data_IF_680264106629
#
_entry.id   IF_680264106629
#
_cell.length_a   1.000
_cell.length_b   1.000
_cell.length_c   1.000
_cell.angle_alpha   90.00
_cell.angle_beta   90.00
_cell.angle_gamma   90.00
#
_symmetry.space_group_name_H-M   'P 1'
#
loop_
_entity.id
_entity.type
_entity.pdbx_description
1 polymer ?
#
# COMPACT_ATOMS: atom_id res chain seq x y z
N UNK A 1 -20.55 -10.59 -10.73
CA UNK A 1 -19.53 -11.23 -10.65
C UNK A 1 -18.23 -10.55 -11.60
N UNK A 2 -17.56 -9.68 -10.94
CA UNK A 2 -16.05 -9.12 -11.83
C UNK A 2 -15.11 -9.96 -11.32
N UNK A 3 -14.12 -10.05 -12.04
CA UNK A 3 -12.79 -10.19 -12.21
C UNK A 3 -12.05 -9.53 -12.02
N UNK A 4 -10.71 -9.25 -10.71
CA UNK A 4 -9.93 -8.09 -10.44
C UNK A 4 -8.54 -8.99 -10.61
N UNK A 5 -7.65 -8.45 -11.45
CA UNK A 5 -6.81 -8.21 -11.03
C UNK A 5 -5.67 -7.73 -10.28
N UNK A 6 -5.02 -8.41 -9.34
CA UNK A 6 -4.57 -7.53 -8.40
C UNK A 6 -2.90 -8.38 -8.11
N UNK A 7 -2.12 -6.74 -8.65
CA UNK A 7 -0.60 -7.56 -8.96
C UNK A 7 0.19 -7.05 -6.93
N UNK A 8 0.96 -7.97 -6.60
CA UNK A 8 1.71 -7.91 -5.42
C UNK A 8 0.29 -8.52 -4.36
N UNK A 9 -0.19 -9.20 -4.79
CA UNK A 9 -1.39 -10.19 -4.24
C UNK A 9 -1.58 -11.19 -2.50
N UNK A 10 -0.40 -11.72 -2.64
CA UNK A 10 0.05 -12.03 -1.63
C UNK A 10 0.88 -10.71 -0.49
N UNK A 11 0.83 -9.59 -0.51
CA UNK A 11 1.15 -8.54 0.65
C UNK A 11 0.25 -8.58 1.48
N UNK A 12 0.99 -7.13 2.21
CA UNK A 12 -0.19 -6.84 3.27
C UNK A 12 -1.35 -6.28 2.28
N UNK A 13 -1.58 -5.18 1.57
CA UNK A 13 -2.80 -4.58 1.09
C UNK A 13 -3.67 -5.42 0.10
N UNK A 14 -2.53 -6.28 -0.47
CA UNK A 14 -3.53 -7.28 -1.58
C UNK A 14 -4.08 -7.98 -1.09
N UNK A 15 -3.47 -8.94 -0.09
CA UNK A 15 -4.49 -10.05 0.41
C UNK A 15 -5.42 -9.68 1.41
N UNK A 16 -5.44 -8.30 1.83
CA UNK A 16 -6.83 -7.98 2.80
C UNK A 16 -8.00 -7.23 1.58
N UNK A 17 -7.14 -6.83 0.11
CA UNK A 17 -8.04 -6.55 -0.62
C UNK A 17 -8.98 -7.87 -1.43
N UNK A 18 -8.18 -8.90 -1.79
CA UNK A 18 -8.15 -10.07 -1.97
C UNK A 18 -9.96 -10.82 -1.16
N UNK A 19 -9.51 -10.95 0.34
CA UNK A 19 -10.50 -11.39 0.98
C UNK A 19 -11.61 -10.11 0.89
N UNK A 20 -12.21 -9.34 1.00
CA UNK A 20 -13.07 -8.29 0.74
C UNK A 20 -13.40 -8.50 -0.43
N UNK A 21 -12.91 -8.42 -1.40
CA UNK A 21 -13.44 -8.62 -3.17
C UNK A 21 -13.99 -10.33 -2.82
N UNK A 22 -13.14 -11.11 -2.61
CA UNK A 22 -14.57 -12.66 -2.79
C UNK A 22 -15.47 -12.79 -1.88
N UNK A 23 -15.66 -11.93 -0.63
CA UNK A 23 -16.63 -11.62 0.40
C UNK A 23 -17.90 -11.32 -0.19
N UNK A 24 -17.58 -10.35 -1.55
CA UNK A 24 -18.54 -9.59 -2.05
C UNK A 24 -18.86 -10.37 -3.02
N UNK A 25 -18.43 -11.37 -3.34
CA UNK A 25 -18.78 -12.13 -4.73
C UNK A 25 -17.97 -12.40 -6.06
N UNK A 26 -16.68 -11.22 -5.84
CA UNK A 26 -16.40 -11.22 -7.12
C UNK A 26 -14.96 -12.58 -7.21
N UNK A 27 -14.42 -12.35 -8.25
CA UNK A 27 -13.16 -13.33 -8.91
C UNK A 27 -12.02 -12.47 -8.61
N UNK A 28 -11.11 -12.88 -8.34
CA UNK A 28 -9.81 -12.55 -7.94
C UNK A 28 -8.51 -12.88 -8.71
N UNK A 29 -7.44 -12.62 -9.39
CA UNK A 29 -6.50 -13.58 -10.19
C UNK A 29 -5.32 -12.69 -9.43
N UNK A 30 -4.55 -13.05 -8.58
CA UNK A 30 -3.24 -12.62 -7.77
C UNK A 30 -2.47 -12.89 -8.41
N UNK A 31 -1.51 -11.63 -9.00
CA UNK A 31 0.33 -12.22 -9.00
C UNK A 31 1.13 -11.63 -7.87
N UNK A 32 1.82 -12.75 -7.52
CA UNK A 32 3.12 -12.19 -6.48
C UNK A 32 4.33 -12.73 -6.27
N UNK A 33 5.80 -12.54 -6.69
CA UNK A 33 6.76 -13.37 -6.99
C UNK A 33 7.53 -13.78 -5.39
N UNK A 34 6.40 -13.81 -4.32
CA UNK A 34 7.10 -13.57 -2.96
C UNK A 34 8.40 -13.74 -2.73
N UNK A 35 9.07 -12.30 -3.22
CA UNK A 35 10.18 -11.70 -3.16
C UNK A 35 10.53 -11.75 -1.73
N UNK A 36 11.86 -12.07 -1.22
CA UNK A 36 12.71 -12.28 -0.29
C UNK A 36 12.84 -10.61 0.70
N UNK A 37 12.34 -9.34 -0.01
CA UNK A 37 12.55 -8.16 1.29
C UNK A 37 12.12 -7.90 2.18
N UNK A 38 10.89 -9.01 2.84
CA UNK A 38 10.81 -10.24 4.17
C UNK A 38 10.28 -11.08 3.92
N UNK A 39 10.49 -12.08 5.14
CA UNK A 39 10.44 -13.33 5.38
C UNK A 39 8.85 -13.86 4.44
N UNK A 40 9.34 -15.19 3.22
CA UNK A 40 8.06 -15.10 2.34
C UNK A 40 6.55 -16.05 3.20
N UNK A 41 7.76 -16.61 4.19
CA UNK A 41 6.04 -17.57 4.69
C UNK A 41 5.31 -16.30 5.41
N UNK A 42 5.23 -15.27 5.60
CA UNK A 42 4.26 -14.44 5.99
C UNK A 42 3.23 -13.99 4.68
N UNK A 43 3.79 -14.24 3.43
CA UNK A 43 2.94 -14.02 2.26
C UNK A 43 2.31 -15.45 2.17
N UNK A 44 2.63 -16.60 2.21
CA UNK A 44 2.24 -17.99 2.08
C UNK A 44 1.04 -17.66 3.39
N UNK A 45 1.23 -17.08 4.31
CA UNK A 45 0.23 -17.47 5.54
C UNK A 45 -1.04 -16.78 5.22
N UNK A 46 -0.54 -14.98 4.59
CA UNK A 46 -1.42 -13.99 4.50
C UNK A 46 -2.18 -14.64 2.99
N UNK A 47 -2.18 -15.56 2.19
CA UNK A 47 -2.81 -16.48 0.79
C UNK A 47 -3.68 -17.80 1.36
N UNK A 48 -3.17 -18.39 2.57
CA UNK A 48 -3.28 -19.85 2.82
C UNK A 48 -4.90 -20.20 2.93
N UNK A 49 -5.76 -19.17 3.02
CA UNK A 49 -6.85 -19.49 2.70
C UNK A 49 -7.45 -19.16 1.73
N UNK A 50 -7.05 -17.97 0.83
CA UNK A 50 -7.54 -17.44 -0.18
C UNK A 50 -7.36 -18.73 -1.25
N UNK A 51 -6.78 -19.26 -1.16
CA UNK A 51 -5.99 -20.45 -2.12
C UNK A 51 -7.18 -21.76 -2.47
N UNK A 52 -7.70 -21.82 -1.00
CA UNK A 52 -8.85 -22.84 -1.21
C UNK A 52 -9.85 -22.51 -1.38
N UNK A 53 -10.57 -21.09 -1.97
CA UNK A 53 -11.51 -20.56 -2.81
C UNK A 53 -11.53 -20.60 -4.15
N UNK A 54 -12.91 -21.18 -4.89
CA UNK A 54 -12.57 -21.19 -6.10
C UNK A 54 -12.35 -20.15 -6.68
N UNK A 55 -13.05 -18.80 -6.35
CA UNK A 55 -12.68 -17.65 -6.75
C UNK A 55 -11.62 -17.06 -6.87
N UNK A 56 -10.42 -17.43 -5.76
CA UNK A 56 -9.23 -17.11 -6.34
C UNK A 56 -8.37 -17.91 -6.86
N UNK A 57 -7.84 -17.24 -7.37
CA UNK A 57 -6.52 -18.17 -8.72
C UNK A 57 -5.65 -17.18 -8.69
N UNK A 58 -3.90 -17.85 -8.06
CA UNK A 58 -2.48 -17.46 -7.69
C UNK A 58 -1.83 -17.55 -8.78
N UNK A 59 -1.16 -16.63 -9.28
CA UNK A 59 0.21 -16.94 -10.59
C UNK A 59 1.36 -16.43 -9.42
N UNK A 60 2.69 -17.18 -9.45
CA UNK A 60 3.82 -17.13 -8.63
C UNK A 60 4.74 -16.87 -9.42
N UNK A 61 4.90 -15.59 -9.95
CA UNK A 61 5.41 -14.88 -11.02
C UNK A 61 5.77 -13.20 -10.74
N UNK A 62 7.24 -13.14 -11.26
CA UNK A 62 7.21 -11.56 -11.26
C UNK A 62 6.82 -10.73 -12.31
N UNK A 63 6.22 -9.18 -12.22
CA UNK A 63 5.68 -8.51 -12.70
C UNK A 63 6.48 -7.75 -13.98
N UNK A 64 8.19 -8.33 -13.60
CA UNK A 64 9.16 -7.80 -14.73
C UNK A 64 9.31 -9.16 -15.75
N UNK A 65 8.81 -9.76 -15.74
CA UNK A 65 8.41 -11.46 -16.47
C UNK A 65 6.86 -11.08 -17.45
N UNK A 66 7.64 -9.97 -18.82
CA UNK A 66 6.46 -10.33 -19.85
C UNK A 66 6.21 -11.56 -20.15
N UNK A 67 6.12 -12.65 -20.70
CA UNK A 67 5.66 -13.68 -20.62
C UNK A 67 4.82 -14.74 -19.92
N UNK A 68 4.92 -14.56 -18.93
CA UNK A 68 4.22 -14.49 -17.56
C UNK A 68 3.31 -13.64 -17.08
N UNK A 69 3.43 -11.87 -17.56
CA UNK A 69 2.54 -11.06 -17.51
C UNK A 69 1.19 -11.32 -18.74
N UNK A 70 1.96 -11.59 -19.61
CA UNK A 70 1.16 -11.88 -20.78
C UNK A 70 -0.05 -12.80 -20.66
N UNK A 71 0.99 -14.33 -20.57
CA UNK A 71 0.17 -15.21 -20.25
C UNK A 71 -1.44 -15.64 -18.92
N UNK A 72 -0.67 -14.71 -17.86
CA UNK A 72 -2.17 -14.08 -16.77
C UNK A 72 -3.53 -13.47 -17.85
N UNK A 73 -3.05 -12.36 -18.81
CA UNK A 73 -3.92 -11.73 -19.46
C UNK A 73 -5.17 -12.66 -20.64
N UNK A 74 -4.27 -13.73 -20.98
CA UNK A 74 -4.51 -14.83 -22.04
C UNK A 74 -5.59 -15.83 -21.46
N UNK A 75 -5.28 -16.26 -20.12
CA UNK A 75 -6.04 -17.01 -19.66
C UNK A 75 -6.89 -16.66 -18.55
N UNK A 76 -7.65 -15.00 -18.58
CA UNK A 76 -8.33 -14.72 -17.85
C UNK A 76 -8.82 -13.25 -17.95
N UNK A 77 -10.24 -13.75 -18.62
CA UNK A 77 -11.02 -12.30 -18.79
C UNK A 77 -10.73 -11.22 -17.42
N UNK A 78 -10.00 -10.55 -17.51
CA UNK A 78 -10.14 -9.30 -16.50
C UNK A 78 -10.93 -8.08 -16.59
N UNK A 79 -11.39 -7.54 -15.61
CA UNK A 79 -12.45 -6.68 -15.98
C UNK A 79 -11.58 -5.33 -15.47
N UNK A 80 -10.37 -5.44 -14.33
CA UNK A 80 -9.99 -4.14 -13.54
C UNK A 80 -8.78 -4.53 -12.69
N UNK A 81 -7.73 -3.94 -13.61
CA UNK A 81 -6.75 -4.12 -12.65
C UNK A 81 -6.56 -2.94 -11.22
N UNK A 82 -5.90 -3.73 -10.51
CA UNK A 82 -5.68 -3.27 -8.82
C UNK A 82 -3.75 -3.56 -8.95
N UNK A 83 -3.25 -2.63 -9.49
CA UNK A 83 -1.74 -2.42 -9.08
C UNK A 83 -1.16 -2.25 -8.01
N UNK A 84 -0.81 -2.87 -7.22
CA UNK A 84 0.22 -2.92 -5.73
C UNK A 84 1.81 -3.61 -5.69
N UNK A 85 1.64 -4.14 -6.85
CA UNK A 85 2.77 -4.94 -6.85
C UNK A 85 3.79 -3.58 -6.87
N UNK A 86 4.84 -3.33 -5.77
CA UNK A 86 6.16 -2.54 -6.16
C UNK A 86 7.30 -3.27 -5.06
N UNK A 87 8.58 -2.15 -5.15
CA UNK A 87 9.22 -2.49 -3.94
C UNK A 87 9.08 -1.28 -3.24
N UNK A 88 8.72 -1.25 -2.00
CA UNK A 88 8.34 -0.17 -1.48
C UNK A 88 9.28 0.33 -0.08
N UNK A 89 9.28 1.76 0.11
CA UNK A 89 10.38 1.86 1.31
C UNK A 89 10.94 3.04 0.84
N UNK A 90 11.70 3.91 1.51
CA UNK A 90 12.24 4.90 0.97
C UNK A 90 14.02 4.75 1.48
N UNK A 91 14.51 4.10 2.14
CA UNK A 91 15.56 3.97 2.62
C UNK A 91 16.01 2.70 1.82
N UNK A 92 15.24 1.48 1.64
CA UNK A 92 16.18 0.69 0.79
C UNK A 92 16.24 0.96 -0.40
N UNK A 93 15.28 1.72 -1.29
CA UNK A 93 15.66 2.71 -2.21
C UNK A 93 16.79 2.94 -2.93
N UNK A 94 17.48 3.96 -1.60
CA UNK A 94 18.35 4.11 -1.94
C UNK A 94 19.90 3.32 -1.60
N UNK A 95 19.94 2.30 -1.32
CA UNK A 95 20.48 1.23 -1.51
C UNK A 95 20.24 0.46 -2.71
N UNK A 96 19.21 0.22 -2.89
CA UNK A 96 19.19 -0.40 -4.52
C UNK A 96 18.43 0.37 -5.64
N UNK A 97 18.74 1.57 -5.77
CA UNK A 97 17.36 2.62 -7.06
C UNK A 97 17.24 1.40 -8.45
N UNK A 98 18.36 0.78 -8.65
CA UNK A 98 18.27 -0.22 -10.01
C UNK A 98 16.93 -1.19 -9.81
N UNK A 99 17.10 -1.74 -8.99
CA UNK A 99 15.84 -2.63 -8.76
C UNK A 99 14.49 -1.97 -8.56
N UNK A 100 14.25 -0.82 -7.84
CA UNK A 100 13.18 0.13 -7.81
C UNK A 100 12.87 0.79 -8.98
N UNK A 101 13.65 0.37 -10.19
CA UNK A 101 13.09 1.17 -11.77
C UNK A 101 12.95 0.09 -11.93
N UNK A 102 13.61 -1.16 -12.07
CA UNK A 102 12.91 -2.70 -12.56
C UNK A 102 11.75 -3.08 -12.35
N UNK A 103 11.25 -3.27 -11.26
CA UNK A 103 10.31 -3.36 -10.31
C UNK A 103 8.77 -1.88 -10.46
N UNK A 104 9.29 -1.42 -10.10
CA UNK A 104 8.48 -0.11 -10.01
C UNK A 104 7.82 0.15 -11.24
N UNK A 105 9.29 0.91 -12.58
CA UNK A 105 8.20 1.47 -13.65
C UNK A 105 8.40 0.14 -14.87
N UNK A 106 9.62 -0.66 -14.85
CA UNK A 106 9.50 -1.90 -16.13
C UNK A 106 8.14 -2.88 -15.69
N UNK A 107 8.08 -3.50 -14.64
CA UNK A 107 6.78 -4.31 -14.35
C UNK A 107 5.82 -3.43 -14.24
N UNK A 108 5.42 -2.28 -14.13
CA UNK A 108 4.52 -1.06 -13.89
C UNK A 108 4.13 -1.02 -15.72
N UNK A 109 5.38 -1.00 -16.37
CA UNK A 109 5.16 -0.71 -18.11
C UNK A 109 4.44 -2.57 -18.76
N UNK A 110 5.33 -3.21 -18.36
CA UNK A 110 4.72 -4.73 -18.60
C UNK A 110 3.18 -5.13 -18.68
N UNK A 111 2.43 -4.75 -17.09
CA UNK A 111 1.29 -4.40 -16.76
C UNK A 111 0.49 -3.84 -18.05
N UNK A 112 0.88 -2.54 -17.92
CA UNK A 112 0.27 -1.78 -19.30
C UNK A 112 0.26 -1.83 -20.46
N UNK A 113 1.06 -2.77 -20.80
CA UNK A 113 0.92 -3.18 -22.44
C UNK A 113 -0.15 -4.20 -22.59
N UNK A 114 -0.22 -5.07 -21.55
CA UNK A 114 -1.05 -6.35 -21.58
C UNK A 114 -2.62 -5.71 -20.99
N UNK A 115 -3.10 -4.43 -20.58
CA UNK A 115 -3.64 -4.09 -20.60
C UNK A 115 -4.42 -3.46 -22.01
N UNK A 116 -3.58 -2.66 -22.56
CA UNK A 116 -3.93 -2.45 -23.82
C UNK A 116 -3.92 -3.41 -24.52
N UNK A 117 -3.21 -4.14 -24.72
CA UNK A 117 -3.48 -5.75 -25.56
C UNK A 117 -4.53 -6.38 -25.73
N UNK A 118 -4.81 -6.41 -24.50
CA UNK A 118 -6.11 -6.99 -24.05
C UNK A 118 -7.33 -6.18 -24.12
N UNK A 119 -7.00 -4.96 -23.84
CA UNK A 119 -8.37 -3.82 -24.15
C UNK A 119 -9.23 -4.31 -22.76
N UNK A 120 -8.26 -4.35 -21.56
CA UNK A 120 -8.57 -3.98 -20.32
C UNK A 120 -8.06 -2.72 -19.73
N UNK A 121 -9.60 -1.55 -19.75
CA UNK A 121 -9.45 0.00 -19.65
C UNK A 121 -9.64 0.35 -17.88
N UNK A 122 -9.68 -0.01 -16.91
CA UNK A 122 -9.83 0.05 -15.93
C UNK A 122 -8.70 -0.54 -15.20
N UNK A 123 -8.17 0.50 -14.14
CA UNK A 123 -7.09 1.04 -13.45
C UNK A 123 -6.82 1.59 -12.32
N UNK A 124 -6.89 1.26 -11.06
CA UNK A 124 -6.53 1.62 -10.01
C UNK A 124 -5.27 0.97 -9.47
N UNK A 125 -4.29 2.01 -9.36
CA UNK A 125 -2.58 1.97 -9.03
C UNK A 125 -2.56 2.53 -7.71
N UNK A 126 -1.86 2.01 -6.90
CA UNK A 126 -0.73 2.76 -5.59
C UNK A 126 0.23 3.33 -6.18
N UNK A 127 0.17 4.81 -5.88
CA UNK A 127 1.22 5.47 -5.36
C UNK A 127 1.59 5.85 -4.27
N UNK A 128 2.30 6.92 -3.63
CA UNK A 128 2.70 6.56 -2.05
C UNK A 128 2.82 8.65 -1.72
N UNK A 129 2.27 8.56 -0.53
CA UNK A 129 2.48 10.31 0.08
C UNK A 129 4.02 10.46 -0.18
N UNK A 130 5.34 9.82 -0.24
CA UNK A 130 6.44 9.73 -0.26
C UNK A 130 6.86 10.75 -2.09
N UNK A 131 6.19 11.28 -2.84
CA UNK A 131 6.06 12.30 -3.70
C UNK A 131 6.03 13.69 -3.45
N UNK A 132 5.66 13.69 -2.28
CA UNK A 132 5.25 14.72 -2.13
C UNK A 132 6.53 15.65 -1.13
N UNK A 133 7.57 14.53 -0.79
CA UNK A 133 9.37 14.65 -0.22
C UNK A 133 9.09 15.40 0.67
N UNK A 134 10.20 16.58 1.03
CA UNK A 134 10.04 17.76 2.19
C UNK A 134 9.67 18.97 1.99
N UNK A 135 8.02 18.47 1.59
CA UNK A 135 7.15 19.66 1.48
C UNK A 135 6.83 19.93 2.77
N UNK A 136 7.19 21.26 3.30
CA UNK A 136 6.36 22.22 4.46
C UNK A 136 5.36 22.07 4.39
N UNK A 137 4.36 22.87 3.38
CA UNK A 137 2.99 22.77 3.50
C UNK A 137 2.33 21.65 4.32
N UNK A 138 1.51 22.01 5.09
CA UNK A 138 0.55 20.64 5.31
C UNK A 138 -1.07 21.11 5.54
N UNK A 139 -2.19 20.03 4.81
CA UNK A 139 -1.93 19.32 4.88
C UNK A 139 -1.79 19.23 3.78
N UNK A 140 -1.25 17.74 3.00
CA UNK A 140 -0.83 17.57 1.45
C UNK A 140 -2.42 17.10 0.74
N UNK A 141 -1.68 18.07 -0.51
CA UNK A 141 -2.75 18.34 -1.43
C UNK A 141 -2.50 17.74 -2.80
N UNK A 142 -3.58 17.19 -3.24
CA UNK A 142 -3.27 16.48 -5.14
C UNK A 142 -2.63 17.30 -5.65
N UNK A 143 -2.88 18.49 -5.79
CA UNK A 143 -2.52 19.51 -6.78
C UNK A 143 -1.10 20.44 -6.84
N UNK A 144 -0.61 20.07 -5.50
CA UNK A 144 0.83 20.53 -4.74
C UNK A 144 1.75 19.82 -5.76
N UNK A 145 2.88 20.56 -6.26
CA UNK A 145 4.01 20.16 -7.27
C UNK A 145 4.74 19.26 -6.44
N UNK A 146 5.08 18.29 -6.93
CA UNK A 146 5.55 16.84 -6.40
C UNK A 146 7.21 16.70 -7.66
N UNK A 147 7.47 17.36 -7.70
CA UNK A 147 8.83 17.11 -9.03
C UNK A 147 9.79 16.90 -8.20
N UNK A 148 9.85 17.22 -6.70
CA UNK A 148 11.27 17.68 -6.09
C UNK A 148 11.25 15.95 -5.72
N UNK A 149 11.38 14.87 -5.98
CA UNK A 149 11.53 13.81 -5.02
C UNK A 149 12.85 13.51 -4.38
N UNK A 150 12.55 13.12 -3.04
CA UNK A 150 13.92 13.19 -2.12
C UNK A 150 14.47 11.37 -2.09
N UNK A 151 13.97 10.64 -3.00
CA UNK A 151 14.08 8.90 -2.95
C UNK A 151 13.81 8.26 -4.25
N UNK A 152 14.71 7.36 -4.71
CA UNK A 152 14.22 6.61 -5.85
C UNK A 152 12.90 6.27 -5.61
N UNK A 153 12.66 5.33 -4.87
CA UNK A 153 11.23 5.11 -4.43
C UNK A 153 9.69 6.42 -4.76
N UNK A 154 10.21 7.42 -3.90
CA UNK A 154 9.32 8.65 -4.54
C UNK A 154 8.72 8.68 -6.18
N UNK A 155 10.76 8.98 -6.80
CA UNK A 155 10.36 9.09 -7.98
C UNK A 155 9.41 8.06 -8.81
N UNK A 156 10.07 6.97 -8.66
CA UNK A 156 9.20 6.11 -9.10
C UNK A 156 7.73 5.97 -9.01
N UNK A 157 6.98 6.23 -7.76
CA UNK A 157 5.71 6.49 -7.89
C UNK A 157 5.25 7.59 -8.92
N UNK A 158 6.04 8.83 -8.75
CA UNK A 158 5.92 10.03 -9.86
C UNK A 158 6.45 9.80 -10.67
N UNK A 159 7.06 9.01 -11.47
CA UNK A 159 7.30 8.79 -12.78
C UNK A 159 5.73 7.61 -13.45
N UNK A 160 5.55 6.87 -12.47
CA UNK A 160 3.98 5.96 -13.02
C UNK A 160 2.88 6.62 -13.23
N UNK A 161 2.65 7.96 -12.31
CA UNK A 161 1.77 9.08 -12.17
C UNK A 161 1.58 9.17 -13.59
N UNK A 162 2.81 9.35 -13.93
CA UNK A 162 3.32 10.50 -15.54
C UNK A 162 3.14 8.72 -16.86
N UNK A 163 3.24 8.29 -16.47
CA UNK A 163 3.24 7.25 -17.16
C UNK A 163 1.94 6.57 -17.48
N UNK A 164 1.41 6.74 -16.60
CA UNK A 164 -0.35 6.20 -16.60
C UNK A 164 -1.23 7.58 -17.23
N UNK A 165 -1.32 8.57 -17.09
CA UNK A 165 -1.46 9.36 -17.60
C UNK A 165 -1.22 9.45 -19.25
N UNK A 166 -0.18 8.68 -19.72
CA UNK A 166 -0.19 8.75 -21.32
C UNK A 166 -0.60 7.88 -21.63
N UNK A 167 -1.15 6.64 -20.94
CA UNK A 167 -1.74 5.83 -21.53
C UNK A 167 -3.34 5.84 -21.44
N UNK A 168 -3.91 6.60 -20.77
CA UNK A 168 -4.87 7.24 -20.61
C UNK A 168 -5.37 8.34 -21.52
N UNK A 169 -4.50 9.39 -21.98
CA UNK A 169 -4.81 10.03 -23.44
C UNK A 169 -4.69 9.58 -24.58
N UNK A 170 -3.91 8.29 -24.54
CA UNK A 170 -3.42 7.64 -26.31
C UNK A 170 -4.60 6.30 -26.27
N UNK A 171 -4.79 5.33 -24.89
CA UNK A 171 -5.44 4.17 -25.04
C UNK A 171 -6.98 4.37 -24.47
N UNK A 172 -7.24 5.42 -24.12
CA UNK A 172 -8.70 5.51 -23.48
C UNK A 172 -8.68 4.45 -22.03
N UNK A 173 -7.72 4.75 -21.11
CA UNK A 173 -7.69 3.82 -20.08
C UNK A 173 -8.53 5.16 -18.94
N UNK A 174 -9.14 4.32 -18.40
CA UNK A 174 -9.80 5.00 -16.70
C UNK A 174 -8.99 4.37 -15.58
N UNK A 175 -8.12 5.58 -14.70
CA UNK A 175 -7.07 5.80 -14.20
C UNK A 175 -7.27 6.24 -12.67
N UNK A 176 -6.92 5.81 -11.89
CA UNK A 176 -6.87 6.56 -10.31
C UNK A 176 -5.41 5.73 -9.84
N UNK A 177 -4.85 7.40 -9.57
CA UNK A 177 -3.73 6.94 -8.60
C UNK A 177 -3.93 6.99 -7.18
N UNK A 178 -3.38 5.78 -6.32
CA UNK A 178 -4.03 6.34 -4.96
C UNK A 178 -2.32 6.52 -4.05
N UNK A 179 -1.94 7.76 -3.90
CA UNK A 179 -1.65 7.89 -2.99
C UNK A 179 -1.49 7.82 -1.02
N UNK A 180 -1.04 6.20 -1.15
CA UNK A 180 -0.94 5.86 0.36
C UNK A 180 -0.38 6.90 1.31
N UNK A 181 -1.14 7.25 2.75
CA UNK A 181 -0.52 7.39 3.74
C UNK A 181 0.10 5.96 4.36
N UNK A 182 0.42 5.81 5.95
CA UNK A 182 1.14 5.29 6.52
C UNK A 182 0.13 4.23 6.61
N UNK A 183 -0.32 2.45 5.77
CA UNK A 183 -0.88 1.42 6.09
C UNK A 183 -0.75 1.11 7.26
N UNK A 184 -1.50 0.57 8.25
CA UNK A 184 -1.14 -0.34 8.89
C UNK A 184 -2.54 -1.23 9.48
N UNK A 185 -2.43 -2.37 10.47
CA UNK A 185 -3.03 -3.24 10.97
C UNK A 185 -2.44 -4.78 10.16
N UNK A 186 -3.81 -5.29 10.74
CA UNK A 186 -3.21 -7.11 10.74
C UNK A 186 -2.47 -7.49 9.23
N UNK A 187 -1.29 -8.14 8.97
CA UNK A 187 -1.29 -8.57 8.38
C UNK A 187 0.19 -7.62 7.74
N UNK A 188 0.33 -6.89 8.48
CA UNK A 188 1.66 -5.27 7.96
C UNK A 188 3.05 -5.92 8.28
N UNK A 189 3.61 -5.76 7.07
CA UNK A 189 5.19 -5.76 7.69
C UNK A 189 5.71 -5.78 8.84
N UNK A 190 6.73 -7.16 8.62
CA UNK A 190 7.66 -6.64 9.89
C UNK A 190 8.55 -5.13 10.14
N UNK A 191 9.13 -5.20 9.25
CA UNK A 191 9.97 -3.90 9.20
C UNK A 191 9.21 -2.88 9.39
N UNK A 192 7.70 -2.40 9.20
CA UNK A 192 7.44 -0.96 9.73
C UNK A 192 7.06 -0.94 11.01
N UNK A 193 7.20 0.03 11.40
CA UNK A 193 7.41 0.42 13.09
C UNK A 193 6.28 0.14 14.06
N UNK A 194 4.84 0.14 13.47
CA UNK A 194 3.71 -0.57 14.34
C UNK A 194 3.99 -1.89 15.05
N UNK A 195 4.32 -2.63 13.46
CA UNK A 195 4.73 -4.36 13.53
C UNK A 195 5.85 -4.36 14.37
N UNK A 196 6.97 -3.59 14.28
CA UNK A 196 8.49 -4.24 14.77
C UNK A 196 8.25 -3.68 16.90
N UNK A 197 7.17 -2.35 16.71
CA UNK A 197 7.83 -2.12 18.32
C UNK A 197 6.51 -2.61 19.13
N UNK A 198 5.55 -3.08 18.25
CA UNK A 198 4.43 -3.94 18.87
C UNK A 198 5.25 -5.19 19.37
N UNK A 199 6.49 -6.07 18.61
CA UNK A 199 6.87 -7.65 18.50
C UNK A 199 7.83 -7.18 19.94
N UNK A 200 8.50 -6.18 19.72
CA UNK A 200 9.76 -5.29 21.03
C UNK A 200 9.58 -5.51 22.09
N UNK A 201 7.82 -5.00 22.13
CA UNK A 201 7.47 -4.75 23.67
C UNK A 201 6.81 -5.81 23.89
N UNK A 202 6.47 -6.74 23.15
CA UNK A 202 5.79 -8.22 23.70
C UNK A 202 6.70 -8.91 24.37
N UNK A 203 8.77 -9.01 23.64
CA UNK A 203 9.85 -9.28 23.76
C UNK A 203 10.29 -9.01 25.16
N UNK A 204 9.41 -7.57 25.80
CA UNK A 204 10.22 -6.98 26.91
C UNK A 204 11.58 -5.97 26.52
N UNK A 205 11.46 -5.76 25.23
CA UNK A 205 12.96 -5.23 24.60
C UNK A 205 12.78 -3.47 24.62
N UNK A 206 13.97 -2.98 24.71
CA UNK A 206 13.79 -1.51 24.23
C UNK A 206 13.35 -1.18 23.05
N UNK A 207 12.55 -0.04 23.04
CA UNK A 207 12.16 0.54 21.95
C UNK A 207 13.16 1.84 21.36
N UNK A 208 13.42 1.73 19.83
CA UNK A 208 14.58 2.65 19.33
C UNK A 208 13.26 3.82 19.04
N UNK A 209 13.42 4.76 19.46
CA UNK A 209 12.89 6.52 19.37
C UNK A 209 14.11 7.20 18.59
N UNK A 210 13.63 7.53 17.24
CA UNK A 210 14.61 8.43 16.78
C UNK A 210 13.93 9.75 16.71
N UNK A 211 15.36 11.07 17.44
CA UNK A 211 14.75 12.45 17.67
C UNK A 211 13.90 12.15 18.97
N UNK A 212 12.84 13.15 19.32
CA UNK A 212 12.15 13.83 20.67
C UNK A 212 10.82 13.27 21.02
N UNK A 213 10.38 11.77 19.64
CA UNK A 213 9.04 11.42 19.48
C UNK A 213 8.09 12.42 18.87
N UNK A 214 8.80 14.04 18.53
CA UNK A 214 7.44 14.80 18.43
C UNK A 214 7.14 14.45 16.54
N UNK A 215 8.37 13.54 15.68
CA UNK A 215 7.75 13.31 14.45
C UNK A 215 6.32 13.11 14.06
N UNK A 216 5.50 12.81 13.16
CA UNK A 216 4.34 12.55 13.13
C UNK A 216 3.73 11.79 11.76
N UNK A 217 2.83 11.18 11.76
CA UNK A 217 2.68 10.04 10.33
C UNK A 217 1.01 10.14 10.45
N UNK A 218 0.37 10.56 9.45
CA UNK A 218 -0.90 10.30 9.01
C UNK A 218 -1.04 8.50 8.82
N UNK A 219 -1.81 8.25 9.69
CA UNK A 219 -1.87 6.25 10.07
C UNK A 219 -3.11 6.01 9.47
N UNK A 220 -3.28 4.90 8.62
CA UNK A 220 -4.24 4.77 8.40
C UNK A 220 -4.82 2.75 8.47
N UNK A 221 -5.95 2.77 8.55
CA UNK A 221 -6.21 0.98 9.22
C UNK A 221 -6.46 0.29 7.79
N UNK A 222 -6.24 -0.57 7.95
CA UNK A 222 -6.52 -1.57 6.06
C UNK A 222 -7.66 -2.13 5.62
N UNK A 223 -8.84 -1.55 6.82
CA UNK A 223 -9.84 -1.64 6.24
C UNK A 223 -10.36 -0.38 5.31
N UNK A 224 -10.47 0.57 6.45
CA UNK A 224 -10.59 2.13 5.60
C UNK A 224 -9.45 2.32 3.74
N UNK A 225 -8.67 1.81 4.03
CA UNK A 225 -8.09 1.89 3.10
C UNK A 225 -8.33 0.93 1.85
N UNK A 226 -8.57 -0.61 1.95
CA UNK A 226 -9.26 -1.10 1.50
C UNK A 226 -10.56 -0.97 0.75
N UNK A 227 -11.09 0.05 1.64
CA UNK A 227 -12.58 0.63 1.10
C UNK A 227 -12.43 2.05 0.26
N UNK A 228 -11.33 2.41 0.24
CA UNK A 228 -10.93 3.36 -0.92
C UNK A 228 -10.76 2.97 -2.20
N UNK A 229 -9.64 2.08 -1.77
CA UNK A 229 -9.65 1.14 -3.14
C UNK A 229 -11.05 0.72 -4.30
N UNK A 230 -11.59 0.18 -3.17
CA UNK A 230 -12.77 -0.39 -3.99
C UNK A 230 -13.57 0.77 -4.90
N UNK A 231 -13.72 1.44 -3.54
CA UNK A 231 -14.42 2.73 -3.98
C UNK A 231 -13.98 3.18 -5.59
N UNK A 232 -12.65 3.36 -5.51
CA UNK A 232 -11.74 3.83 -6.32
C UNK A 232 -12.40 3.05 -7.81
N UNK A 233 -12.29 1.39 -7.34
CA UNK A 233 -12.50 0.77 -8.50
C UNK A 233 -14.01 1.04 -9.14
N UNK A 234 -14.88 0.99 -8.43
CA UNK A 234 -16.36 1.29 -8.38
C UNK A 234 -16.28 2.60 -9.40
N UNK A 235 -15.75 3.79 -9.38
CA UNK A 235 -15.49 4.94 -10.16
C UNK A 235 -15.26 5.17 -11.57
N UNK A 236 -13.87 4.62 -11.64
CA UNK A 236 -13.83 4.16 -12.75
C UNK A 236 -14.15 2.79 -13.79
N UNK A 237 -15.33 1.84 -13.24
CA UNK A 237 -16.18 1.76 -14.27
C UNK A 237 -17.51 1.90 -14.34
N UNK A 238 -17.48 3.19 -13.93
CA UNK A 238 -18.92 4.23 -13.83
C UNK A 238 -18.99 4.77 -14.30
N UNK A 239 -17.63 5.49 -14.76
CA UNK A 239 -17.21 6.97 -15.11
C UNK A 239 -16.05 6.56 -16.67
N UNK A 240 -16.10 7.63 -17.68
CA UNK A 240 -15.48 7.48 -19.03
C UNK A 240 -14.56 8.54 -18.66
N UNK A 241 -13.36 8.68 -19.14
CA UNK A 241 -12.23 10.23 -19.54
C UNK A 241 -11.75 10.16 -18.00
N UNK A 242 -11.47 9.03 -16.88
CA UNK A 242 -11.31 9.38 -15.69
C UNK A 242 -9.37 9.20 -16.29
N UNK A 243 -9.03 10.36 -15.43
CA UNK A 243 -7.51 10.12 -14.97
C UNK A 243 -7.64 10.74 -13.85
N UNK A 244 -7.77 10.53 -12.22
CA UNK A 244 -7.32 11.24 -11.19
C UNK A 244 -6.37 10.46 -10.03
N UNK A 245 -5.83 11.49 -9.54
CA UNK A 245 -4.64 11.33 -8.12
C UNK A 245 -5.84 11.38 -7.06
N UNK A 246 -5.40 10.85 -6.05
CA UNK A 246 -6.08 10.45 -4.43
C UNK A 246 -5.25 10.32 -3.47
N UNK A 247 -5.06 11.05 -2.37
CA UNK A 247 -4.86 10.92 -1.02
C UNK A 247 -6.05 9.83 -0.70
N UNK A 248 -5.33 8.82 -0.13
CA UNK A 248 -5.55 7.70 0.56
C UNK A 248 -5.20 7.93 1.89
N UNK A 249 -5.46 8.40 3.29
CA UNK A 249 -5.07 8.77 4.45
C UNK A 249 -6.01 8.55 5.47
N UNK A 250 -6.07 9.14 7.08
CA UNK A 250 -6.89 9.35 7.96
C UNK A 250 -7.30 10.80 8.02
N UNK A 251 -6.27 11.39 7.56
CA UNK A 251 -6.48 13.14 7.67
C UNK A 251 -6.30 13.37 9.49
N UNK A 252 -5.60 12.65 9.96
CA UNK A 252 -5.16 12.48 11.60
C UNK A 252 -3.69 12.48 11.96
N UNK A 253 -2.75 12.94 11.64
CA UNK A 253 -1.64 12.77 11.84
C UNK A 253 -1.39 11.79 13.91
N UNK A 254 -0.63 11.37 13.73
CA UNK A 254 -0.19 10.82 15.05
C UNK A 254 1.16 10.98 15.35
N UNK A 255 1.79 11.19 16.80
CA UNK A 255 3.11 11.33 16.66
C UNK A 255 3.92 10.15 17.15
N UNK A 256 5.00 9.92 16.90
CA UNK A 256 5.67 8.89 17.01
C UNK A 256 5.46 8.29 18.99
N UNK A 257 5.77 9.39 19.27
CA UNK A 257 5.27 9.13 21.43
C UNK A 257 3.99 8.74 21.16
N UNK A 258 2.96 9.10 21.01
CA UNK A 258 1.35 8.67 21.48
C UNK A 258 1.51 7.59 20.18
N UNK A 259 2.08 6.66 19.36
CA UNK A 259 2.05 5.43 19.18
C UNK A 259 2.54 4.94 19.65
N UNK A 260 3.58 4.80 20.31
CA UNK A 260 4.78 4.02 21.08
C UNK A 260 4.02 4.26 22.28
N UNK A 261 2.88 4.46 23.15
CA UNK A 261 2.49 4.76 24.21
C UNK A 261 0.92 4.15 23.98
N UNK A 262 0.21 4.44 22.79
CA UNK A 262 -0.92 3.40 22.39
C UNK A 262 -0.87 1.82 21.92
N UNK A 263 0.43 1.59 21.80
CA UNK A 263 1.11 0.08 21.49
C UNK A 263 0.59 -0.09 22.88
N UNK A 264 1.65 0.43 23.69
CA UNK A 264 1.85 0.16 24.87
C UNK A 264 0.50 -0.47 25.32
N UNK A 265 -0.64 0.75 25.87
CA UNK A 265 -1.63 0.69 26.19
C UNK A 265 -2.52 -0.67 25.85
N UNK A 266 -2.31 -1.04 24.03
CA UNK A 266 -3.40 -1.84 23.55
C UNK A 266 -2.41 -3.04 24.58
N UNK A 267 -1.36 -3.33 24.91
CA UNK A 267 -0.49 -4.67 24.85
C UNK A 267 -0.80 -4.99 26.60
N UNK A 268 -1.08 -3.65 27.53
CA UNK A 268 -0.74 -3.59 28.97
C UNK A 268 0.64 -3.74 29.29
N UNK A 269 1.47 -2.79 28.79
CA UNK A 269 3.14 -2.70 29.08
C UNK A 269 3.35 -1.71 28.71
N UNK A 270 4.66 -0.71 30.34
CA UNK A 270 4.80 0.15 29.96
C UNK A 270 6.33 0.31 28.61
N UNK A 271 6.26 0.94 27.96
CA UNK A 271 6.90 0.91 26.74
C UNK A 271 8.48 1.54 27.39
N UNK A 272 9.44 0.83 26.89
CA UNK A 272 11.20 0.85 27.55
C UNK A 272 11.57 1.47 26.18
N UNK A 273 12.09 2.73 26.34
CA UNK A 273 12.44 3.66 25.29
C UNK A 273 13.69 3.85 25.37
N UNK A 274 15.08 3.87 24.46
CA UNK A 274 15.82 3.95 23.92
C UNK A 274 15.97 5.37 22.71
N UNK A 275 16.00 6.78 23.30
CA UNK A 275 15.86 7.48 22.79
C UNK A 275 17.84 8.11 21.80
N UNK A 276 17.23 7.67 20.64
CA UNK A 276 18.65 7.83 19.62
C UNK A 276 18.62 9.24 18.72
N UNK A 277 19.71 9.94 18.05
CA UNK A 277 19.38 11.37 17.45
C UNK A 277 18.92 10.37 15.96
N UNK A 278 17.92 11.66 15.78
CA UNK A 278 17.67 11.77 14.40
C UNK A 278 18.51 11.02 13.39
N UNK A 279 17.57 10.57 12.53
CA UNK A 279 17.81 10.03 11.34
C UNK A 279 17.76 10.72 9.96
N UNK A 280 19.26 11.24 9.08
CA UNK A 280 18.95 11.48 7.86
C UNK A 280 18.23 11.10 7.23
N UNK A 281 16.77 12.38 6.12
CA UNK A 281 16.10 11.60 5.00
C UNK A 281 15.05 11.39 5.74
N UNK A 282 14.55 11.37 7.13
CA UNK A 282 13.15 11.12 7.83
C UNK A 282 12.26 12.65 7.37
N UNK A 283 10.93 12.04 6.63
CA UNK A 283 10.59 13.50 7.07
C UNK A 283 9.82 13.74 8.42
N UNK A 284 9.60 15.02 8.51
CA UNK A 284 8.62 15.50 10.32
C UNK A 284 7.33 15.80 9.94
N UNK A 285 6.69 15.40 9.30
CA UNK A 285 5.25 15.36 9.34
C UNK A 285 4.98 14.75 7.94
N UNK A 286 3.69 14.10 8.12
CA UNK A 286 3.24 13.52 6.69
C UNK A 286 1.66 13.82 7.13
N UNK A 287 0.59 14.97 6.55
CA UNK A 287 -1.02 14.65 6.97
C UNK A 287 -1.61 15.01 5.62
N UNK A 288 -2.63 14.04 5.21
CA UNK A 288 -3.35 13.74 4.43
C UNK A 288 -4.28 14.91 4.04
N UNK A 289 -5.11 15.44 3.36
CA UNK A 289 -5.75 16.00 2.44
C UNK A 289 -6.47 15.24 1.94
N UNK A 290 -7.95 14.89 2.42
CA UNK A 290 -8.37 13.58 1.89
C UNK A 290 -10.02 14.01 0.97
N UNK A 291 -10.20 15.80 1.28
CA UNK A 291 -11.44 16.50 0.36
C UNK A 291 -11.28 15.57 -0.68
N UNK A 292 -10.63 15.88 -1.67
CA UNK A 292 -10.96 15.08 -2.98
C UNK A 292 -11.39 13.93 -3.08
N UNK A 293 -10.96 13.09 -2.73
CA UNK A 293 -11.02 11.16 -2.29
C UNK A 293 -12.88 10.92 -1.46
N UNK A 294 -13.03 12.11 -0.62
CA UNK A 294 -14.21 12.01 -0.11
C UNK A 294 -15.29 12.87 -1.24
N UNK A 295 -15.00 14.03 -1.47
CA UNK A 295 -15.94 14.77 -2.80
C UNK A 295 -15.81 13.23 -4.12
N UNK A 296 -14.90 12.62 -4.45
CA UNK A 296 -14.92 11.87 -5.64
C UNK A 296 -15.44 10.42 -5.42
N UNK A 297 -15.54 10.10 -4.49
CA UNK A 297 -15.49 8.43 -4.39
C UNK A 297 -15.93 8.63 -3.17
N UNK A 298 -16.80 8.92 -2.52
CA UNK A 298 -16.97 9.02 -1.26
C UNK A 298 -15.93 8.53 -0.27
N UNK A 299 -15.01 8.69 -0.09
CA UNK A 299 -14.24 8.38 0.85
C UNK A 299 -14.08 9.04 2.04
N UNK A 300 -14.45 8.19 3.46
CA UNK A 300 -14.38 8.45 4.85
C UNK A 300 -13.87 7.54 5.55
N UNK A 301 -12.66 7.51 5.87
CA UNK A 301 -12.09 6.92 6.52
C UNK A 301 -12.72 6.66 8.59
N UNK A 302 -13.08 5.40 9.10
CA UNK A 302 -14.06 5.51 9.94
C UNK A 302 -12.87 5.03 11.56
N UNK A 303 -11.76 3.74 11.13
CA UNK A 303 -11.10 3.43 12.28
C UNK A 303 -10.22 4.32 13.07
N UNK A 304 -10.08 4.95 14.10
CA UNK A 304 -9.43 5.44 15.05
C UNK A 304 -8.22 4.92 15.34
N UNK A 305 -7.13 5.75 15.37
CA UNK A 305 -5.99 5.36 15.73
C UNK A 305 -6.01 4.05 16.94
N UNK A 306 -6.39 4.41 17.69
CA UNK A 306 -6.59 3.77 18.77
C UNK A 306 -6.99 2.50 18.64
N UNK A 307 -8.36 2.10 18.23
CA UNK A 307 -9.08 1.23 17.84
C UNK A 307 -8.60 0.18 16.60
N UNK A 308 -7.80 0.65 15.66
CA UNK A 308 -6.77 -0.15 14.79
C UNK A 308 -5.90 -0.56 15.86
N UNK A 309 -4.96 0.29 16.45
CA UNK A 309 -3.97 -0.74 17.31
C UNK A 309 -4.17 -1.48 18.19
N UNK A 310 -5.76 -1.02 18.89
CA UNK A 310 -6.34 -2.51 19.65
C UNK A 310 -6.38 -3.62 18.57
N UNK A 311 -7.11 -3.68 17.40
CA UNK A 311 -7.26 -4.59 16.30
C UNK A 311 -5.91 -5.40 15.96
N UNK A 312 -5.32 -4.43 15.77
CA UNK A 312 -3.44 -4.91 15.32
C UNK A 312 -3.25 -6.18 16.58
N UNK A 313 -2.95 -5.16 17.35
CA UNK A 313 -2.04 -6.01 18.63
C UNK A 313 -2.64 -7.45 18.80
N UNK A 314 -4.13 -7.35 19.11
CA UNK A 314 -5.16 -8.63 19.23
C UNK A 314 -4.91 -9.89 18.13
N UNK A 315 -4.59 -9.25 16.68
CA UNK A 315 -4.25 -9.73 15.56
C UNK A 315 -2.65 -10.51 15.92
N UNK A 316 -2.15 -9.22 16.48
CA UNK A 316 -0.72 -9.92 16.47
C UNK A 316 -0.12 -11.14 17.19
N UNK A 317 -0.54 -10.87 18.21
CA UNK A 317 -0.85 -12.02 19.53
C UNK A 317 -1.17 -13.00 19.13
N UNK A 318 -2.13 -13.58 18.07
CA UNK A 318 -2.26 -15.12 17.49
C UNK A 318 -1.52 -15.33 16.51
N UNK A 319 -0.70 -14.39 15.74
CA UNK A 319 -0.29 -14.46 14.60
C UNK A 319 1.72 -14.79 14.64
N UNK A 320 2.12 -14.28 15.92
CA UNK A 320 3.15 -13.96 16.23
C UNK A 320 4.26 -14.79 16.35
N UNK A 321 3.97 -16.12 16.21
CA UNK A 321 5.05 -16.69 15.35
C UNK A 321 5.17 -17.17 13.85
N UNK A 322 4.84 -16.31 13.41
CA UNK A 322 5.19 -15.79 11.83
C UNK A 322 6.20 -14.72 11.57
N UNK A 323 6.51 -13.88 12.52
CA UNK A 323 7.16 -12.86 12.83
C UNK A 323 8.25 -12.92 13.53
N UNK A 324 8.55 -14.02 14.25
CA UNK A 324 9.92 -14.08 15.57
C UNK A 324 10.85 -14.84 13.98
#
# INVERSE_FOLDING_TARGET
MKTYLITGGAGFIGSSLSERLIKEGNRVVAIDNFCDFYNPTIKENNVKELIKNSNFKLYRNDIRDKEAVKKIFEENNIDIVMHLAAMAGVRPSIENPVLYQEVNCMGTQNILEEMKAHNVKNLVMASSSSVYGNCKEVPFKENMIVDFAISPYAATNKANEVMTHVYHKLFDMNVIMLRFFTVYGPKQRPDLAINKFTRLMLEDKEIPMFGDGTTSRDYTYIDDIVDGIIRSCNYVENNNDVYEILNLGNSSPVSLKEMINTIGQAIGVEPKIKQLPMQPGDVDRTFADISKAKELIGYNPKTSFKEGIENFVEWYKINKDLYI
#
